data_IF_176583695658
#
_entry.id   IF_176583695658
#
_cell.length_a   1.000
_cell.length_b   1.000
_cell.length_c   1.000
_cell.angle_alpha   90.00
_cell.angle_beta   90.00
_cell.angle_gamma   90.00
#
_symmetry.space_group_name_H-M   'P 1'
#
loop_
_entity.id
_entity.type
_entity.pdbx_description
1 polymer ?
#
# COMPACT_ATOMS: atom_id res chain seq x y z
N UNK A 1 69.44 -27.53 -21.34
CA UNK A 1 70.16 -28.98 -21.31
C UNK A 1 68.76 -29.67 -21.04
N UNK A 2 68.77 -30.59 -22.53
CA UNK A 2 68.14 -31.44 -22.73
C UNK A 2 66.10 -31.27 -22.72
N UNK A 3 65.81 -30.97 -23.85
CA UNK A 3 64.04 -31.41 -24.59
C UNK A 3 63.85 -33.75 -24.21
N UNK A 4 62.51 -33.50 -23.84
CA UNK A 4 62.12 -34.91 -23.90
C UNK A 4 60.95 -34.88 -24.30
N UNK A 5 60.41 -35.03 -26.18
CA UNK A 5 59.20 -35.10 -25.87
C UNK A 5 58.52 -36.55 -26.02
N UNK A 6 57.44 -36.49 -25.77
CA UNK A 6 56.70 -37.76 -25.97
C UNK A 6 55.27 -37.53 -26.33
N UNK A 7 55.55 -38.50 -27.78
CA UNK A 7 54.35 -38.45 -28.14
C UNK A 7 53.02 -39.74 -27.66
N UNK A 8 51.98 -39.23 -27.94
CA UNK A 8 50.96 -40.51 -27.41
C UNK A 8 50.00 -40.14 -28.43
N UNK A 9 49.36 -41.61 -29.17
CA UNK A 9 49.25 -42.07 -30.01
C UNK A 9 47.24 -41.76 -29.96
N UNK A 10 47.09 -41.58 -30.98
CA UNK A 10 45.29 -41.64 -31.16
C UNK A 10 44.99 -43.10 -31.36
N UNK A 11 44.45 -43.96 -30.41
CA UNK A 11 43.42 -44.55 -30.25
C UNK A 11 41.65 -44.12 -31.03
N UNK A 12 41.88 -44.71 -32.46
CA UNK A 12 40.80 -44.61 -32.59
C UNK A 12 39.14 -45.55 -32.61
N UNK A 13 38.61 -45.28 -31.77
CA UNK A 13 37.14 -46.22 -30.90
C UNK A 13 36.03 -46.15 -32.49
N UNK A 14 35.78 -46.81 -33.24
CA UNK A 14 34.50 -47.13 -33.60
C UNK A 14 33.31 -47.44 -32.97
N UNK A 15 32.40 -46.73 -32.64
CA UNK A 15 31.50 -46.63 -32.39
C UNK A 15 30.10 -47.27 -33.11
N UNK A 16 29.37 -48.38 -33.27
CA UNK A 16 28.34 -48.26 -34.10
C UNK A 16 27.13 -48.29 -33.15
N UNK A 17 26.35 -47.21 -34.16
CA UNK A 17 24.85 -46.60 -33.64
C UNK A 17 23.98 -48.01 -33.66
N UNK A 18 23.43 -48.79 -32.89
CA UNK A 18 22.48 -49.47 -32.49
C UNK A 18 21.48 -48.62 -33.06
N UNK A 19 20.45 -48.57 -33.79
CA UNK A 19 19.20 -48.55 -34.19
C UNK A 19 18.20 -48.42 -33.08
N UNK A 20 17.55 -48.04 -32.16
CA UNK A 20 16.61 -48.22 -31.54
C UNK A 20 15.30 -47.64 -32.08
N UNK A 21 14.69 -48.97 -33.15
CA UNK A 21 13.75 -49.30 -33.44
C UNK A 21 12.46 -48.44 -32.10
N UNK A 22 11.85 -47.05 -32.41
CA UNK A 22 10.56 -46.53 -31.44
C UNK A 22 9.45 -47.18 -32.42
N UNK A 23 8.75 -47.99 -31.43
CA UNK A 23 7.78 -48.24 -31.73
C UNK A 23 6.43 -47.14 -31.51
N UNK A 24 5.45 -46.51 -32.54
CA UNK A 24 4.69 -45.72 -32.09
C UNK A 24 3.76 -46.07 -30.94
N UNK A 25 3.66 -45.33 -29.58
CA UNK A 25 2.51 -45.42 -28.95
C UNK A 25 1.79 -44.63 -29.07
N UNK A 26 0.60 -45.35 -29.71
CA UNK A 26 -0.73 -45.08 -29.60
C UNK A 26 -1.47 -44.67 -28.61
N UNK A 27 -0.69 -43.68 -27.53
CA UNK A 27 -1.49 -42.96 -26.61
C UNK A 27 -2.66 -41.66 -26.96
N UNK A 28 -3.89 -42.28 -26.86
CA UNK A 28 -4.81 -41.38 -27.42
C UNK A 28 -4.36 -39.64 -26.18
N UNK A 29 -4.80 -38.23 -26.92
CA UNK A 29 -4.03 -37.27 -26.08
C UNK A 29 -5.23 -37.10 -24.59
N UNK A 30 -4.83 -37.40 -23.69
CA UNK A 30 -5.84 -36.89 -22.74
C UNK A 30 -6.12 -35.65 -22.85
N UNK A 31 -7.44 -35.35 -22.94
CA UNK A 31 -8.17 -34.32 -23.10
C UNK A 31 -7.98 -33.59 -21.36
N UNK A 32 -6.90 -32.62 -21.47
CA UNK A 32 -7.11 -31.45 -19.91
C UNK A 32 -8.58 -31.20 -19.92
N UNK A 33 -8.75 -31.67 -18.18
CA UNK A 33 -10.24 -31.05 -18.15
C UNK A 33 -10.20 -29.77 -17.92
N UNK A 34 -10.98 -29.21 -18.31
CA UNK A 34 -11.34 -27.49 -18.26
C UNK A 34 -11.04 -27.33 -16.49
N UNK A 35 -9.60 -26.24 -16.37
CA UNK A 35 -9.20 -25.63 -15.26
C UNK A 35 -10.33 -24.45 -15.30
N UNK A 36 -11.08 -24.75 -14.17
CA UNK A 36 -12.04 -23.83 -13.69
C UNK A 36 -11.51 -22.41 -13.15
N UNK A 37 -12.07 -21.69 -14.16
CA UNK A 37 -11.60 -20.21 -14.15
C UNK A 37 -11.43 -19.57 -12.68
N UNK A 38 -10.32 -19.31 -12.30
CA UNK A 38 -10.33 -18.64 -11.10
C UNK A 38 -11.53 -17.75 -10.86
N UNK A 39 -12.23 -17.56 -9.63
CA UNK A 39 -13.80 -16.55 -9.53
C UNK A 39 -12.62 -15.09 -9.88
N UNK A 40 -13.12 -14.17 -10.94
CA UNK A 40 -13.08 -12.99 -11.45
C UNK A 40 -13.04 -12.10 -10.36
N UNK A 41 -12.55 -11.92 -9.10
CA UNK A 41 -13.15 -10.65 -8.43
C UNK A 41 -12.78 -9.19 -9.21
N UNK A 42 -13.54 -8.08 -8.76
CA UNK A 42 -13.32 -6.73 -9.59
C UNK A 42 -11.82 -6.06 -9.26
N UNK A 43 -11.55 -5.80 -10.47
CA UNK A 43 -10.42 -4.84 -10.53
C UNK A 43 -10.31 -3.74 -9.85
N UNK A 44 -9.84 -3.35 -8.93
CA UNK A 44 -9.51 -2.36 -8.18
C UNK A 44 -8.19 -1.35 -8.88
N UNK A 45 -7.54 -2.06 -10.03
CA UNK A 45 -6.50 -1.14 -10.32
C UNK A 45 -6.75 0.02 -10.93
N UNK A 46 -5.75 1.12 -10.71
CA UNK A 46 -6.18 2.02 -11.16
C UNK A 46 -5.43 3.49 -10.47
N UNK A 47 -5.74 4.82 -10.97
CA UNK A 47 -5.53 5.85 -9.96
C UNK A 47 -7.27 6.36 -9.55
N UNK A 48 -6.95 6.95 -8.74
CA UNK A 48 -7.96 7.47 -7.35
C UNK A 48 -7.55 8.88 -7.06
N UNK A 49 -8.90 9.55 -7.01
CA UNK A 49 -8.67 10.86 -6.07
C UNK A 49 -9.70 10.51 -5.12
N UNK A 50 -9.66 11.61 -3.71
CA UNK A 50 -10.76 11.09 -2.28
C UNK A 50 -12.00 12.09 -3.28
N UNK A 51 -13.31 11.42 -3.35
CA UNK A 51 -14.40 11.69 -3.31
C UNK A 51 -15.42 12.24 -2.60
N UNK A 52 -15.59 11.63 -1.66
CA UNK A 52 -16.22 12.01 0.06
C UNK A 52 -16.12 11.41 1.10
N UNK A 53 -16.16 11.54 2.15
CA UNK A 53 -16.07 10.90 3.52
C UNK A 53 -17.21 11.00 3.84
N UNK A 54 -18.05 10.02 4.79
CA UNK A 54 -18.80 10.13 5.81
C UNK A 54 -18.74 9.73 7.04
N UNK A 55 -18.58 9.96 8.06
CA UNK A 55 -17.73 9.61 9.53
C UNK A 55 -19.43 9.33 10.26
N UNK A 56 -19.43 8.45 10.87
CA UNK A 56 -20.37 8.35 11.75
C UNK A 56 -20.89 9.71 12.56
N UNK A 57 -22.19 10.10 12.93
CA UNK A 57 -22.30 11.58 13.51
C UNK A 57 -22.32 11.28 14.69
N UNK A 58 -22.13 9.86 15.44
CA UNK A 58 -21.28 10.23 16.81
C UNK A 58 -20.21 10.31 17.19
N UNK A 59 -20.08 11.03 18.20
CA UNK A 59 -18.82 11.46 18.64
C UNK A 59 -17.78 10.14 18.69
N UNK A 60 -16.76 10.25 18.94
CA UNK A 60 -15.89 9.06 19.53
C UNK A 60 -16.32 9.20 21.45
N UNK A 61 -17.08 8.28 21.58
CA UNK A 61 -17.11 8.04 23.18
C UNK A 61 -15.47 7.32 23.32
N UNK A 62 -14.56 8.19 24.38
CA UNK A 62 -13.16 7.99 24.66
C UNK A 62 -13.67 6.97 26.28
N UNK A 63 -12.81 5.97 26.44
CA UNK A 63 -12.75 5.36 27.59
C UNK A 63 -12.21 6.71 28.55
N UNK A 64 -12.57 6.78 30.15
CA UNK A 64 -11.89 7.69 31.09
C UNK A 64 -10.74 7.96 30.84
N UNK A 65 -9.81 7.09 31.01
CA UNK A 65 -8.34 7.32 30.74
C UNK A 65 -7.76 7.70 29.87
N UNK A 66 -8.55 7.54 28.62
CA UNK A 66 -8.00 8.18 27.18
C UNK A 66 -8.47 9.66 27.30
N UNK A 67 -9.41 9.78 28.18
CA UNK A 67 -10.11 11.17 27.89
C UNK A 67 -9.29 12.05 28.93
N UNK A 68 -8.97 11.48 29.72
CA UNK A 68 -7.81 11.75 30.59
C UNK A 68 -6.64 12.36 30.11
N UNK A 69 -6.05 11.43 29.40
CA UNK A 69 -4.79 11.49 28.48
C UNK A 69 -4.54 12.46 27.31
N UNK A 70 -5.81 12.22 26.81
CA UNK A 70 -6.20 13.70 25.84
C UNK A 70 -5.80 15.04 26.04
N UNK A 71 -7.01 15.12 27.55
CA UNK A 71 -6.98 16.45 27.69
C UNK A 71 -5.95 17.05 28.39
N UNK A 72 -4.71 16.34 28.77
CA UNK A 72 -3.41 16.41 28.94
C UNK A 72 -2.94 16.60 27.91
N UNK A 73 -2.45 15.83 27.01
CA UNK A 73 -2.05 16.17 25.53
C UNK A 73 -2.69 18.04 25.00
N UNK A 74 -3.56 17.92 24.82
CA UNK A 74 -4.29 19.28 24.97
C UNK A 74 -3.70 20.58 25.00
N UNK A 75 -3.58 20.12 26.61
CA UNK A 75 -2.97 21.26 27.13
C UNK A 75 -1.55 21.64 26.76
N UNK A 76 -0.87 20.62 26.13
CA UNK A 76 0.66 20.86 25.82
C UNK A 76 0.87 21.17 24.48
N UNK A 77 0.24 20.90 23.35
CA UNK A 77 -0.29 21.03 22.06
C UNK A 77 -1.23 21.93 21.61
N UNK A 78 -0.70 23.05 20.54
CA UNK A 78 -2.04 24.02 20.17
C UNK A 78 -2.51 23.07 19.18
N UNK A 79 -3.32 23.59 18.09
CA UNK A 79 -4.76 23.52 17.41
C UNK A 79 -3.17 23.03 15.70
N UNK A 80 -2.40 24.43 15.94
CA UNK A 80 -1.53 24.63 14.77
C UNK A 80 -0.13 23.20 14.95
N UNK A 81 0.19 22.73 16.26
CA UNK A 81 0.89 21.63 16.46
C UNK A 81 0.41 20.02 15.68
N UNK A 82 0.15 20.51 14.35
CA UNK A 82 0.18 19.17 13.55
C UNK A 82 1.16 18.41 12.99
N UNK A 83 1.63 16.85 13.75
CA UNK A 83 2.57 16.16 12.93
C UNK A 83 2.54 16.20 11.51
N UNK A 84 1.81 16.21 10.53
CA UNK A 84 1.54 16.35 9.10
C UNK A 84 2.55 17.34 8.73
N UNK A 85 2.89 18.90 9.53
CA UNK A 85 3.97 19.60 9.31
C UNK A 85 5.38 19.23 9.13
N UNK A 86 5.71 18.48 10.03
CA UNK A 86 6.69 17.84 10.19
C UNK A 86 6.65 16.34 9.33
N UNK A 87 5.81 16.18 8.28
CA UNK A 87 6.31 15.39 7.47
C UNK A 87 5.45 13.96 8.02
N UNK A 88 5.27 13.52 9.39
CA UNK A 88 4.99 12.83 9.69
C UNK A 88 3.21 12.23 9.70
N UNK A 89 2.99 11.50 8.89
CA UNK A 89 1.46 10.76 8.33
C UNK A 89 0.95 10.09 9.68
N UNK A 90 0.02 9.75 9.63
CA UNK A 90 -1.00 9.55 10.72
C UNK A 90 -1.40 8.21 10.44
N UNK A 91 -1.21 7.91 9.65
CA UNK A 91 -1.04 6.20 8.70
C UNK A 91 -2.74 5.84 8.94
N UNK A 92 -3.03 4.27 9.23
CA UNK A 92 -4.75 3.80 9.16
C UNK A 92 -5.06 4.20 10.84
N UNK A 93 -6.17 4.47 11.04
CA UNK A 93 -7.08 4.37 9.40
C UNK A 93 -7.77 5.69 8.82
N UNK A 94 -6.40 6.77 9.17
CA UNK A 94 -6.82 8.10 8.50
C UNK A 94 -5.93 7.72 7.11
N UNK A 95 -5.23 7.53 6.53
CA UNK A 95 -4.87 7.08 4.96
C UNK A 95 -5.67 6.73 4.13
N UNK A 96 -7.11 5.59 4.52
CA UNK A 96 -8.14 5.30 3.70
C UNK A 96 -8.97 6.84 3.20
N UNK A 97 -8.86 7.58 3.78
CA UNK A 97 -9.82 8.70 3.44
C UNK A 97 -8.99 10.12 2.79
N UNK A 98 -7.96 10.33 3.16
CA UNK A 98 -6.63 11.05 3.25
C UNK A 98 -6.79 12.45 2.86
N UNK A 99 -5.88 12.87 2.71
CA UNK A 99 -5.84 14.47 2.47
C UNK A 99 -6.26 14.70 0.41
N UNK A 100 -6.03 15.43 0.15
CA UNK A 100 -6.44 15.87 -0.88
C UNK A 100 -5.40 14.93 -1.97
N UNK A 101 -4.89 13.71 -2.25
CA UNK A 101 -3.98 13.19 -3.05
C UNK A 101 -4.16 12.71 -3.67
N UNK A 102 -3.34 12.18 -5.17
CA UNK A 102 -3.76 10.83 -6.12
C UNK A 102 -3.20 9.58 -5.21
N UNK A 103 -4.10 9.02 -5.29
CA UNK A 103 -4.10 7.33 -5.06
C UNK A 103 -4.19 6.21 -6.17
N UNK A 104 -2.99 5.85 -5.99
CA UNK A 104 -2.31 4.49 -6.85
C UNK A 104 -2.72 2.85 -6.50
N UNK A 105 -3.80 2.03 -6.87
CA UNK A 105 -4.00 0.89 -6.22
C UNK A 105 -3.24 -0.60 -7.50
N UNK A 106 -2.41 -0.98 -6.88
CA UNK A 106 -2.04 -1.96 -8.04
C UNK A 106 -2.54 -3.50 -7.26
N UNK A 107 -3.23 -4.46 -7.98
CA UNK A 107 -3.79 -5.51 -7.68
C UNK A 107 -2.39 -6.80 -8.20
N UNK A 108 -1.95 -7.81 -7.51
CA UNK A 108 -1.36 -9.03 -7.49
C UNK A 108 -2.14 -9.93 -7.13
N UNK A 109 -1.25 -10.94 -7.28
CA UNK A 109 -1.93 -12.22 -7.07
C UNK A 109 -1.87 -12.23 -5.64
N UNK A 110 -0.48 -12.31 -4.99
CA UNK A 110 -0.64 -12.53 -3.16
C UNK A 110 -1.02 -11.02 -2.68
N UNK A 111 -0.53 -9.68 -2.97
CA UNK A 111 -0.82 -8.56 -2.38
C UNK A 111 -1.64 -7.79 -3.09
N UNK A 112 -2.12 -6.69 -2.75
CA UNK A 112 -2.47 -5.28 -3.27
C UNK A 112 -1.43 -4.23 -2.81
N UNK A 113 -1.20 -3.14 -3.18
CA UNK A 113 -0.02 -2.53 -2.74
C UNK A 113 -1.43 -0.67 -3.58
N UNK A 114 -1.09 0.00 -2.34
CA UNK A 114 -1.48 1.27 -2.39
C UNK A 114 -0.57 1.99 -2.61
N UNK A 115 -0.38 3.08 -3.24
CA UNK A 115 0.34 4.71 -2.99
C UNK A 115 -0.35 5.48 -3.13
N UNK A 116 -0.08 6.34 -2.17
CA UNK A 116 -0.94 7.68 -2.11
C UNK A 116 0.26 8.96 -1.83
N UNK A 117 0.35 9.96 -3.05
CA UNK A 117 1.05 10.50 -3.63
C UNK A 117 1.95 11.35 -2.15
N UNK A 118 0.75 12.37 -1.37
CA UNK A 118 0.43 12.52 -0.47
C UNK A 118 1.71 11.66 0.82
N UNK A 119 3.20 12.40 1.08
CA UNK A 119 3.77 11.87 2.07
C UNK A 119 4.91 10.52 1.75
N UNK A 120 4.55 10.26 -0.12
CA UNK A 120 5.31 9.24 -0.13
C UNK A 120 4.81 7.76 0.21
N UNK A 121 3.53 7.58 0.47
CA UNK A 121 2.96 7.04 1.53
C UNK A 121 2.62 5.34 0.91
N UNK A 122 3.17 4.24 1.42
CA UNK A 122 2.88 3.15 1.05
C UNK A 122 2.28 1.85 1.63
N UNK A 123 1.32 1.15 1.75
CA UNK A 123 0.73 0.03 2.38
C UNK A 123 0.53 -1.07 1.18
N UNK A 124 0.97 -2.34 1.87
CA UNK A 124 0.80 -3.50 0.90
C UNK A 124 -0.28 -4.17 2.15
N UNK A 125 -1.30 -4.95 1.97
CA UNK A 125 -2.28 -5.74 2.22
C UNK A 125 -2.26 -7.53 1.39
N UNK A 126 -1.99 -8.53 2.69
CA UNK A 126 -1.39 -9.35 2.01
C UNK A 126 -2.88 -10.31 2.03
N UNK A 127 -2.73 -11.45 0.84
CA UNK A 127 -3.97 -12.06 0.70
C UNK A 127 -3.94 -12.81 1.77
N UNK A 128 -4.90 -13.66 1.94
CA UNK A 128 -4.92 -14.84 3.09
C UNK A 128 -4.47 -16.09 2.98
N UNK A 129 -4.40 -16.40 1.55
CA UNK A 129 -4.75 -17.63 0.74
C UNK A 129 -3.51 -17.52 0.27
N UNK A 130 -2.44 -16.63 0.25
CA UNK A 130 -1.12 -16.53 -0.13
C UNK A 130 -0.34 -16.45 0.92
N UNK A 131 -0.43 -17.21 2.00
CA UNK A 131 0.71 -17.46 3.15
C UNK A 131 1.46 -16.21 3.30
N UNK A 132 0.48 -14.89 4.07
CA UNK A 132 0.90 -13.73 4.51
C UNK A 132 2.20 -13.76 5.58
N UNK A 133 3.52 -12.94 5.48
CA UNK A 133 4.27 -12.79 6.76
C UNK A 133 3.23 -12.43 7.93
N UNK A 134 4.33 -13.30 9.32
CA UNK A 134 3.73 -12.13 10.33
C UNK A 134 4.52 -10.48 10.35
N UNK A 135 3.69 -10.40 11.14
CA UNK A 135 3.23 -8.46 11.17
C UNK A 135 4.87 -8.62 12.27
N UNK A 136 6.30 -7.92 12.20
CA UNK A 136 7.08 -7.90 12.87
C UNK A 136 7.48 -6.81 13.93
N UNK A 137 7.08 -5.44 13.41
CA UNK A 137 6.60 -4.27 14.25
C UNK A 137 5.30 -3.31 13.92
N UNK A 138 5.24 -3.06 14.73
CA UNK A 138 4.00 -1.83 14.63
C UNK A 138 4.56 -0.97 13.59
N UNK A 139 3.68 -0.01 12.68
CA UNK A 139 3.84 0.87 11.72
C UNK A 139 2.66 1.45 11.85
N UNK A 140 2.68 2.73 10.77
CA UNK A 140 1.96 4.13 10.77
C UNK A 140 0.81 3.25 10.18
N UNK A 141 0.98 2.47 8.99
CA UNK A 141 0.09 1.28 8.42
C UNK A 141 -0.19 0.74 8.42
N UNK A 142 -0.24 -0.35 9.44
CA UNK A 142 0.08 -1.93 10.49
C UNK A 142 0.46 -3.17 9.50
N UNK A 143 0.07 -3.82 9.66
CA UNK A 143 -0.38 -5.26 9.24
C UNK A 143 -1.48 -5.44 8.44
N UNK A 144 -1.63 -5.77 7.18
CA UNK A 144 -3.59 -5.63 6.58
C UNK A 144 -3.06 -7.33 5.88
N UNK A 145 -4.13 -8.01 6.35
CA UNK A 145 -4.34 -9.06 5.66
C UNK A 145 -5.89 -8.93 5.02
N UNK A 146 -5.92 -9.51 3.79
CA UNK A 146 -7.33 -9.34 3.12
C UNK A 146 -7.90 -10.98 2.67
N UNK A 147 -8.78 -10.66 2.47
CA UNK A 147 -9.95 -11.91 2.01
C UNK A 147 -10.98 -11.52 0.85
N UNK A 148 -11.74 -12.70 0.01
CA UNK A 148 -12.84 -12.10 -0.66
C UNK A 148 -13.93 -12.59 0.10
N UNK A 149 -14.96 -11.65 -0.05
CA UNK A 149 -16.17 -12.27 0.31
C UNK A 149 -17.48 -11.64 -0.73
N UNK A 150 -17.56 -12.49 -1.70
CA UNK A 150 -18.25 -12.23 -3.13
C UNK A 150 -16.97 -10.79 -3.76
N UNK A 151 -18.03 -9.93 -4.07
CA UNK A 151 -16.78 -9.01 -4.47
C UNK A 151 -16.53 -8.09 -3.76
N UNK A 152 -16.49 -8.40 -2.36
CA UNK A 152 -16.12 -6.99 -1.45
C UNK A 152 -14.70 -7.75 -0.72
N UNK A 153 -13.66 -7.04 -0.87
CA UNK A 153 -12.68 -7.11 -0.24
C UNK A 153 -12.41 -7.07 1.16
N UNK A 154 -12.78 -7.91 1.69
CA UNK A 154 -12.32 -7.54 3.67
C UNK A 154 -10.91 -7.40 4.49
N UNK A 155 -10.86 -6.45 4.68
CA UNK A 155 -9.10 -6.23 4.74
C UNK A 155 -8.95 -5.84 6.58
N UNK A 156 -8.52 -6.94 7.16
CA UNK A 156 -7.79 -6.69 8.55
C UNK A 156 -6.70 -5.99 8.92
N UNK A 157 -6.75 -5.18 9.36
CA UNK A 157 -5.90 -4.61 9.59
C UNK A 157 -5.41 -4.52 11.54
N UNK A 158 -3.99 -4.94 11.95
CA UNK A 158 -3.50 -5.20 13.08
C UNK A 158 -1.97 -4.41 13.18
N UNK A 159 -1.08 -4.43 14.24
CA UNK A 159 0.10 -4.30 14.85
C UNK A 159 0.37 -2.10 13.92
N UNK A 160 -0.52 -1.58 14.76
CA UNK A 160 -0.55 0.09 14.20
C UNK A 160 0.24 0.25 15.35
N UNK A 161 1.27 1.52 14.83
CA UNK A 161 1.47 2.55 16.06
C UNK A 161 0.80 2.94 16.82
N UNK A 162 1.62 3.66 18.01
CA UNK A 162 0.25 4.11 18.87
C UNK A 162 0.36 5.81 18.18
N UNK A 163 -0.62 6.25 17.75
CA UNK A 163 -1.09 7.73 17.64
C UNK A 163 -1.79 8.61 18.52
N UNK A 164 -1.03 9.45 19.31
CA UNK A 164 -1.88 9.89 20.40
C UNK A 164 -2.65 10.99 19.48
N UNK A 165 -2.79 11.45 18.12
CA UNK A 165 -3.10 12.70 18.16
C UNK A 165 -4.51 12.74 17.93
N UNK A 166 -4.82 14.77 18.04
CA UNK A 166 -5.95 14.67 18.16
C UNK A 166 -7.09 15.40 17.13
N UNK A 167 -7.09 14.24 15.95
CA UNK A 167 -8.29 14.71 15.15
C UNK A 167 -9.12 13.37 15.58
N UNK A 168 -9.50 12.94 16.41
CA UNK A 168 -10.12 12.10 16.88
C UNK A 168 -10.02 10.63 16.44
N UNK A 169 -8.86 10.09 16.11
CA UNK A 169 -8.49 8.96 15.82
C UNK A 169 -7.67 8.35 16.28
N UNK A 170 -6.69 8.89 17.60
CA UNK A 170 -5.53 8.38 18.51
C UNK A 170 -6.16 6.55 18.30
N UNK A 171 -5.00 6.57 18.08
CA UNK A 171 -4.87 4.79 18.31
C UNK A 171 -3.78 4.03 19.50
N UNK A 172 -4.00 3.23 20.06
CA UNK A 172 -3.00 2.19 21.03
C UNK A 172 -2.02 1.28 19.99
N UNK A 173 -1.36 0.75 20.75
CA UNK A 173 -1.36 -0.56 19.95
C UNK A 173 -1.93 -1.73 19.99
N UNK A 174 -3.08 -1.72 21.24
CA UNK A 174 -4.52 -3.08 20.54
C UNK A 174 -5.57 -2.50 19.74
N UNK A 175 -5.24 -1.31 18.54
CA UNK A 175 -5.61 -0.77 17.58
C UNK A 175 -6.21 -1.49 16.74
N UNK A 176 -7.59 -1.99 16.27
CA UNK A 176 -7.77 -2.99 14.93
C UNK A 176 -8.40 -2.33 14.13
N UNK A 177 -8.13 -2.59 12.37
CA UNK A 177 -9.15 -1.82 11.48
C UNK A 177 -9.67 -3.12 10.59
N UNK A 178 -10.85 -2.53 10.62
CA UNK A 178 -11.42 -3.50 9.58
C UNK A 178 -12.22 -3.00 8.38
N UNK A 179 -11.66 -2.80 7.17
CA UNK A 179 -12.36 -2.26 6.15
C UNK A 179 -12.95 -3.47 5.30
N UNK A 180 -13.91 -2.67 4.45
CA UNK A 180 -15.22 -3.53 3.66
C UNK A 180 -15.17 -2.78 2.02
N UNK A 181 -14.07 -2.91 1.03
CA UNK A 181 -13.64 -2.31 0.05
C UNK A 181 -14.81 -3.05 -0.85
N UNK A 182 -15.21 -2.12 -1.90
CA UNK A 182 -15.69 -2.62 -3.48
C UNK A 182 -16.21 -1.39 -4.09
N UNK A 183 -15.82 -2.09 -5.60
CA UNK A 183 -16.55 -1.18 -6.32
C UNK A 183 -18.05 -1.30 -6.53
N UNK A 184 -18.10 0.17 -7.52
CA UNK A 184 -19.00 0.84 -7.58
C UNK A 184 -19.28 1.68 -9.11
N UNK A 185 -20.45 1.36 -9.53
CA UNK A 185 -20.23 1.99 -10.93
C UNK A 185 -20.85 3.40 -10.73
N UNK A 186 -20.99 4.26 -11.04
CA UNK A 186 -21.91 5.55 -10.58
C UNK A 186 -21.78 6.31 -12.16
N UNK A 187 -23.42 6.98 -12.46
CA UNK A 187 -23.41 7.56 -13.79
C UNK A 187 -22.62 9.11 -13.32
N UNK A 188 -21.70 9.87 -13.79
CA UNK A 188 -21.21 10.53 -13.72
C UNK A 188 -21.12 11.61 -15.51
N UNK A 189 -22.14 12.78 -15.30
CA UNK A 189 -22.40 13.24 -16.30
C UNK A 189 -22.74 12.73 -17.90
N UNK A 190 -23.34 11.49 -17.55
CA UNK A 190 -23.75 10.40 -18.74
C UNK A 190 -22.69 9.43 -18.74
N UNK A 191 -21.72 9.48 -18.23
CA UNK A 191 -20.37 8.38 -18.35
C UNK A 191 -20.27 7.13 -16.96
N UNK A 192 -20.43 6.11 -16.97
CA UNK A 192 -20.03 5.20 -16.32
C UNK A 192 -18.81 5.66 -15.53
N UNK A 193 -18.18 5.73 -14.13
CA UNK A 193 -17.18 5.83 -13.69
C UNK A 193 -17.31 5.02 -12.61
N UNK A 194 -15.84 4.59 -12.06
CA UNK A 194 -15.55 3.38 -11.26
C UNK A 194 -15.68 4.30 -10.10
N UNK A 195 -15.90 3.92 -8.49
CA UNK A 195 -15.81 4.69 -7.48
C UNK A 195 -15.08 3.21 -6.69
N UNK A 196 -14.30 3.20 -6.08
CA UNK A 196 -13.83 2.89 -4.74
C UNK A 196 -14.70 3.18 -2.87
N UNK A 197 -15.91 2.53 -2.34
CA UNK A 197 -16.10 2.83 -1.21
C UNK A 197 -15.53 1.36 -0.27
N UNK A 198 -15.15 2.53 0.36
CA UNK A 198 -14.17 1.43 1.54
C UNK A 198 -14.64 1.92 3.18
N UNK A 199 -15.72 1.34 3.72
CA UNK A 199 -16.39 1.15 5.41
C UNK A 199 -15.41 0.61 5.94
N UNK A 200 -14.98 1.33 6.90
CA UNK A 200 -14.05 1.61 7.99
C UNK A 200 -14.59 1.33 9.41
N UNK A 201 -14.20 0.14 10.34
CA UNK A 201 -14.14 0.13 11.46
C UNK A 201 -12.76 0.10 12.22
N UNK A 202 -13.07 1.19 13.57
CA UNK A 202 -11.83 1.07 14.08
C UNK A 202 -12.53 0.40 15.72
N UNK A 203 -11.86 -0.47 16.22
CA UNK A 203 -11.63 -0.77 17.36
C UNK A 203 -10.63 -0.96 17.90
N UNK A 204 -10.50 0.45 19.30
CA UNK A 204 -9.71 0.10 19.98
C UNK A 204 -10.11 0.40 21.83
N UNK A 205 -10.71 -0.78 21.98
CA UNK A 205 -10.79 -0.63 23.47
C UNK A 205 -9.99 -0.18 24.77
N UNK A 206 -8.63 0.21 24.60
CA UNK A 206 -7.77 1.33 25.59
C UNK A 206 -8.72 2.72 25.06
N UNK A 207 -8.65 3.18 24.05
CA UNK A 207 -9.33 4.16 23.69
C UNK A 207 -10.34 4.62 23.68
N UNK A 208 -11.28 3.66 22.97
CA UNK A 208 -12.83 3.94 23.00
C UNK A 208 -13.87 3.23 23.37
N UNK A 209 -15.04 3.64 23.99
CA UNK A 209 -15.97 2.70 24.08
C UNK A 209 -16.95 1.29 23.07
N UNK A 210 -17.13 2.71 22.26
CA UNK A 210 -17.54 1.85 21.13
C UNK A 210 -16.59 2.03 19.80
N UNK A 211 -16.94 1.61 18.75
CA UNK A 211 -16.01 1.22 17.27
C UNK A 211 -16.26 2.40 16.60
N UNK A 212 -15.27 3.40 15.95
CA UNK A 212 -15.41 4.40 15.21
C UNK A 212 -16.10 3.97 14.07
N UNK A 213 -16.83 4.65 12.76
CA UNK A 213 -17.26 3.78 11.49
C UNK A 213 -17.14 5.10 10.74
N UNK A 214 -16.37 4.86 9.06
CA UNK A 214 -16.45 5.79 8.64
C UNK A 214 -16.32 5.10 7.08
N UNK A 215 -16.86 5.78 6.33
CA UNK A 215 -16.79 5.38 5.33
C UNK A 215 -16.44 6.47 4.35
N UNK A 216 -15.31 5.97 3.06
CA UNK A 216 -14.16 6.60 2.53
C UNK A 216 -14.88 6.73 1.39
N UNK A 217 -14.68 7.39 0.28
CA UNK A 217 -14.90 7.12 -1.21
C UNK A 217 -14.10 7.75 -2.37
N UNK A 218 -13.63 7.08 -3.17
CA UNK A 218 -12.84 7.37 -3.99
C UNK A 218 -13.02 6.98 -5.56
N UNK A 219 -12.76 8.17 -6.26
CA UNK A 219 -13.15 8.37 -7.73
C UNK A 219 -12.25 7.66 -8.64
N UNK A 220 -12.55 7.37 -9.63
CA UNK A 220 -11.29 6.72 -10.39
C UNK A 220 -11.20 7.74 -11.44
N UNK A 221 -10.04 8.18 -11.05
CA UNK A 221 -9.33 9.63 -12.42
C UNK A 221 -7.96 8.64 -13.18
N UNK A 222 -8.25 8.21 -14.64
CA UNK A 222 -7.25 7.77 -15.23
C UNK A 222 -6.49 8.85 -15.93
N UNK A 223 -6.97 9.98 -15.66
CA UNK A 223 -6.20 11.43 -16.57
C UNK A 223 -5.17 11.98 -15.45
N UNK A 224 -5.49 11.60 -14.21
CA UNK A 224 -4.25 12.24 -13.11
C UNK A 224 -3.19 11.19 -13.48
N UNK A 225 -1.98 11.35 -12.38
CA UNK A 225 -0.73 10.63 -12.48
C UNK A 225 -0.28 10.93 -11.17
N UNK A 226 0.75 9.98 -10.69
CA UNK A 226 1.21 9.90 -8.91
C UNK A 226 2.55 11.06 -9.54
N UNK A 227 2.37 12.12 -8.69
CA UNK A 227 3.73 12.92 -8.61
C UNK A 227 4.33 12.76 -7.54
N UNK A 228 5.49 13.04 -7.37
CA UNK A 228 6.66 13.48 -6.60
C UNK A 228 5.77 13.98 -5.28
N UNK A 229 5.99 13.77 -4.18
CA UNK A 229 5.55 14.43 -2.88
C UNK A 229 7.16 14.98 -2.37
N UNK A 230 7.10 16.14 -1.82
CA UNK A 230 8.76 16.29 -1.16
C UNK A 230 8.19 17.41 0.38
N UNK A 231 7.87 16.83 1.03
CA UNK A 231 7.49 17.58 1.92
C UNK A 231 8.65 17.84 2.98
N UNK A 232 9.77 17.22 2.66
CA UNK A 232 11.09 17.33 3.71
C UNK A 232 11.55 19.06 3.19
N UNK A 233 11.32 19.30 1.55
CA UNK A 233 12.11 20.14 1.14
C UNK A 233 11.76 21.37 1.49
N UNK A 234 10.11 21.94 2.08
CA UNK A 234 9.57 23.11 2.92
C UNK A 234 10.13 23.09 4.44
N UNK A 235 10.67 21.99 4.76
CA UNK A 235 11.73 22.01 6.30
C UNK A 235 12.81 22.25 6.16
N UNK A 236 13.53 21.77 5.03
CA UNK A 236 14.69 22.42 4.74
C UNK A 236 14.74 23.70 4.08
N UNK A 237 14.27 24.68 3.32
CA UNK A 237 13.75 26.00 3.06
C UNK A 237 13.41 26.70 4.56
N UNK A 238 12.51 25.99 5.16
CA UNK A 238 12.29 26.84 7.03
C UNK A 238 13.81 27.34 7.78
N UNK A 239 14.81 25.61 7.42
CA UNK A 239 16.18 26.08 7.93
C UNK A 239 16.83 26.98 7.47
N UNK A 240 17.13 26.86 6.06
CA UNK A 240 17.91 27.84 5.46
C UNK A 240 17.27 29.38 5.81
N UNK A 241 16.34 29.15 6.04
CA UNK A 241 15.72 30.94 6.01
C UNK A 241 16.23 30.67 7.87
N UNK A 242 15.63 30.45 8.27
CA UNK A 242 16.07 30.89 9.51
C UNK A 242 17.70 31.38 10.00
N UNK A 243 19.09 30.44 9.09
CA UNK A 243 20.15 30.90 9.31
C UNK A 243 20.57 31.51 8.25
N UNK A 244 19.50 32.33 7.88
CA UNK A 244 19.73 33.11 6.52
C UNK A 244 20.47 32.83 5.37
N UNK A 245 20.58 31.58 5.10
CA UNK A 245 21.11 30.42 3.81
C UNK A 245 19.99 30.95 2.83
N UNK A 246 21.43 31.28 1.23
CA UNK A 246 20.58 30.56 0.40
C UNK A 246 21.51 29.99 -0.40
N UNK A 247 21.13 29.08 -1.21
CA UNK A 247 21.40 27.95 -2.27
C UNK A 247 21.73 28.44 -3.20
N UNK A 248 22.94 28.01 -3.95
CA UNK A 248 23.43 28.83 -5.41
C UNK A 248 22.40 28.26 -6.54
N UNK A 249 22.08 29.48 -7.19
CA UNK A 249 21.18 29.24 -8.13
C UNK A 249 22.01 28.08 -9.29
N UNK A 250 22.08 26.94 -9.71
CA UNK A 250 22.64 26.05 -10.23
C UNK A 250 22.95 26.49 -12.09
N UNK A 251 21.39 26.93 -12.40
CA UNK A 251 20.95 26.85 -13.53
C UNK A 251 21.16 28.25 -14.13
N UNK A 252 21.73 29.02 -13.21
CA UNK A 252 22.30 30.03 -13.39
C UNK A 252 23.92 30.38 -14.16
N UNK A 253 24.77 28.93 -13.78
CA UNK A 253 25.87 28.36 -14.18
C UNK A 253 26.30 28.68 -15.36
N UNK A 254 27.65 28.88 -16.23
CA UNK A 254 27.69 29.07 -17.91
C UNK A 254 27.74 27.65 -18.30
N UNK A 255 27.37 27.02 -19.50
CA UNK A 255 27.33 26.42 -20.06
C UNK A 255 29.11 25.90 -20.31
N UNK A 256 29.44 24.47 -20.07
CA UNK A 256 30.37 24.53 -20.41
C UNK A 256 31.13 24.82 -21.77
N UNK A 257 32.00 25.78 -21.88
CA UNK A 257 32.61 25.93 -23.42
C UNK A 257 32.80 24.98 -23.72
N UNK A 258 32.56 24.45 -25.26
CA UNK A 258 33.10 22.65 -26.30
C UNK A 258 34.85 22.85 -26.21
#
# INVERSE_FOLDING_TARGET
MRKSASTAALAAALFTVGGCEQTPSDAAPVAAAPVAAAPQHPDFSGLYFPAGRQQDPQRPEYTPAAAAALAEYEKAFELDDDPGRYCIWPGMPRAVWGAPFTVEIQPREQDLSIYWEGYGMYRKIYMADHNPPEAVLPSAMGHSVAHWEGDTLVVETTSLKQYPYMTRQATSSDAQVVERIRLEERDVDGQKVKFIVNEVVLTDPKIYTTPIKITGTLRHRPDLQLLEYTCTDALWDEYLTERGLTLPDMDALPNPQP
#
